data_IF_724046846782
#
_entry.id   IF_724046846782
#
_cell.length_a   1.000
_cell.length_b   1.000
_cell.length_c   1.000
_cell.angle_alpha   90.00
_cell.angle_beta   90.00
_cell.angle_gamma   90.00
#
_symmetry.space_group_name_H-M   'P 1'
#
loop_
_entity.id
_entity.type
_entity.pdbx_description
1 polymer ?
#
# COMPACT_ATOMS: atom_id res chain seq x y z
N UNK A 1 -23.87 15.46 -0.82
CA UNK A 1 -22.90 16.05 -0.71
C UNK A 1 -22.77 15.85 1.11
N UNK A 2 -24.51 15.64 1.37
CA UNK A 2 -24.39 15.63 2.94
C UNK A 2 -23.73 14.11 3.71
N UNK A 3 -22.61 14.01 3.24
CA UNK A 3 -22.12 12.16 3.64
C UNK A 3 -20.30 12.57 4.42
N UNK A 4 -20.29 13.87 4.02
CA UNK A 4 -18.61 14.18 4.15
C UNK A 4 -18.92 14.60 5.68
N UNK A 5 -18.13 15.04 6.72
CA UNK A 5 -18.33 15.46 7.53
C UNK A 5 -16.33 16.33 7.32
N UNK A 6 -16.99 17.86 7.43
CA UNK A 6 -15.57 18.65 7.44
C UNK A 6 -14.75 18.94 6.05
N UNK A 7 -15.76 18.69 5.29
CA UNK A 7 -15.25 19.08 3.59
C UNK A 7 -14.59 20.23 3.11
N UNK A 8 -13.46 20.47 3.18
CA UNK A 8 -13.12 21.78 3.06
C UNK A 8 -13.68 22.76 1.68
N UNK A 9 -14.71 23.25 1.52
CA UNK A 9 -15.22 24.28 0.78
C UNK A 9 -15.24 25.92 0.69
N UNK A 10 -14.37 26.19 -0.25
CA UNK A 10 -14.38 27.42 -0.43
C UNK A 10 -14.29 28.20 -1.92
N UNK A 11 -14.87 29.47 -1.94
CA UNK A 11 -14.87 30.17 -3.44
C UNK A 11 -13.55 30.37 -3.67
N UNK A 12 -13.08 29.85 -4.92
CA UNK A 12 -12.25 30.21 -6.11
C UNK A 12 -11.89 31.78 -5.84
N UNK A 13 -10.47 32.30 -5.64
CA UNK A 13 -10.24 33.63 -5.46
C UNK A 13 -9.30 33.94 -7.08
N UNK A 14 -9.87 35.12 -7.68
CA UNK A 14 -9.11 35.23 -8.62
C UNK A 14 -7.60 35.41 -8.40
N UNK A 15 -6.84 34.36 -9.31
CA UNK A 15 -5.30 34.74 -9.11
C UNK A 15 -4.95 33.44 -8.49
N UNK A 16 -5.23 32.64 -7.74
CA UNK A 16 -5.05 31.80 -6.78
C UNK A 16 -4.49 30.23 -8.15
N UNK A 17 -3.61 29.66 -7.63
CA UNK A 17 -3.82 28.06 -8.41
C UNK A 17 -4.37 27.19 -8.19
N UNK A 18 -5.21 26.41 -8.94
CA UNK A 18 -5.83 25.17 -9.15
C UNK A 18 -5.44 23.98 -9.45
N UNK A 19 -5.35 23.55 -8.34
CA UNK A 19 -4.93 22.10 -8.11
C UNK A 19 -5.95 21.15 -8.14
N UNK A 20 -5.46 19.98 -8.94
CA UNK A 20 -6.48 18.84 -9.16
C UNK A 20 -5.57 17.64 -8.31
N UNK A 21 -6.48 17.08 -7.21
CA UNK A 21 -5.83 16.14 -6.46
C UNK A 21 -6.28 14.61 -7.06
N UNK A 22 -5.58 14.22 -7.91
CA UNK A 22 -6.58 12.66 -8.34
C UNK A 22 -5.88 11.32 -7.77
N UNK A 23 -6.62 10.77 -7.09
CA UNK A 23 -6.70 9.74 -6.34
C UNK A 23 -7.14 8.86 -7.70
N UNK A 24 -6.16 8.32 -8.63
CA UNK A 24 -7.61 7.14 -9.95
C UNK A 24 -7.73 5.78 -9.44
N UNK A 25 -8.19 5.99 -8.30
CA UNK A 25 -9.48 4.40 -7.57
C UNK A 25 -10.36 4.94 -6.84
N UNK A 26 -11.02 3.84 -6.18
CA UNK A 26 -12.76 4.14 -6.00
C UNK A 26 -12.74 5.83 -4.69
N UNK A 27 -13.37 6.15 -5.06
CA UNK A 27 -13.33 7.36 -3.38
C UNK A 27 -13.50 6.46 -1.79
N UNK A 28 -13.98 5.30 -1.97
CA UNK A 28 -13.71 4.51 -0.53
C UNK A 28 -12.72 4.66 0.19
N UNK A 29 -11.52 4.03 -0.86
CA UNK A 29 -9.55 4.30 -0.96
C UNK A 29 -9.26 5.30 -0.58
N UNK A 30 -9.99 6.24 -1.19
CA UNK A 30 -9.06 7.41 -1.33
C UNK A 30 -9.58 8.57 -0.29
N UNK A 31 -10.58 8.17 0.59
CA UNK A 31 -11.26 9.05 1.82
C UNK A 31 -10.45 8.63 2.96
N UNK A 32 -9.78 6.95 2.47
CA UNK A 32 -9.26 6.30 3.61
C UNK A 32 -7.68 6.38 3.47
N UNK A 33 -6.81 7.46 2.32
CA UNK A 33 -5.43 7.90 2.43
C UNK A 33 -5.19 8.99 2.80
N UNK A 34 -4.79 8.58 3.86
CA UNK A 34 -3.71 9.47 5.06
C UNK A 34 -3.01 10.44 4.42
N UNK A 35 -1.97 10.22 3.23
CA UNK A 35 -0.96 10.74 2.69
C UNK A 35 -2.21 11.72 1.72
N UNK A 36 -3.14 11.43 1.12
CA UNK A 36 -4.34 11.83 0.38
C UNK A 36 -4.73 13.16 0.97
N UNK A 37 -5.06 13.46 2.66
CA UNK A 37 -5.87 14.30 3.39
C UNK A 37 -4.98 15.15 3.57
N UNK A 38 -3.46 14.76 3.63
CA UNK A 38 -2.56 15.74 4.07
C UNK A 38 -2.48 16.56 3.16
N UNK A 39 -1.95 16.26 1.82
CA UNK A 39 -1.51 16.95 0.49
C UNK A 39 -2.71 17.68 0.31
N UNK A 40 -4.17 16.94 0.36
CA UNK A 40 -5.35 18.12 0.37
C UNK A 40 -5.45 19.07 1.40
N UNK A 41 -5.15 19.01 2.35
CA UNK A 41 -4.68 19.95 3.51
C UNK A 41 -4.24 20.88 2.91
N UNK A 42 -2.87 20.83 3.10
CA UNK A 42 -1.29 21.48 2.46
C UNK A 42 -1.68 22.42 1.86
N UNK A 43 -2.40 21.76 0.92
CA UNK A 43 -2.04 22.58 -1.05
C UNK A 43 -3.42 23.91 -0.48
N UNK A 44 -4.52 23.44 0.18
CA UNK A 44 -5.15 24.47 0.18
C UNK A 44 -5.20 25.52 0.99
N UNK A 45 -4.30 25.36 1.96
CA UNK A 45 -3.56 26.52 2.62
C UNK A 45 -3.21 27.86 1.86
N UNK A 46 -2.46 27.56 0.92
CA UNK A 46 -1.88 28.51 -0.32
C UNK A 46 -2.45 28.69 -1.77
N UNK A 47 -3.27 27.67 -2.42
CA UNK A 47 -4.12 27.33 -3.25
C UNK A 47 -5.76 26.60 -2.76
N UNK A 48 -6.08 26.73 -4.56
CA UNK A 48 -7.13 25.98 -4.10
C UNK A 48 -7.03 24.67 -4.97
N UNK A 49 -7.30 23.66 -4.08
CA UNK A 49 -7.28 22.44 -4.24
C UNK A 49 -8.55 21.48 -4.01
N UNK A 50 -8.92 20.77 -5.31
CA UNK A 50 -10.03 19.72 -5.38
C UNK A 50 -9.98 18.37 -5.83
N UNK A 51 -10.74 17.51 -5.38
CA UNK A 51 -10.28 16.08 -4.88
C UNK A 51 -10.97 15.71 -6.78
N UNK A 52 -10.78 14.40 -7.22
CA UNK A 52 -10.76 13.62 -8.29
C UNK A 52 -10.81 11.85 -7.68
N UNK A 53 -12.03 11.46 -8.02
CA UNK A 53 -11.93 9.61 -7.97
C UNK A 53 -12.47 9.19 -9.23
N UNK A 54 -12.07 7.33 -9.52
CA UNK A 54 -11.99 6.92 -10.66
C UNK A 54 -13.70 6.88 -10.58
N UNK A 55 -14.72 6.51 -9.38
CA UNK A 55 -15.96 6.29 -9.32
C UNK A 55 -16.88 7.46 -9.54
N UNK A 56 -16.12 9.04 -8.88
CA UNK A 56 -16.97 9.66 -9.26
C UNK A 56 -16.48 11.01 -10.38
N UNK A 57 -18.00 11.21 -10.99
CA UNK A 57 -17.61 11.61 -12.50
C UNK A 57 -16.70 11.19 -13.11
N UNK A 58 -16.74 9.61 -13.34
CA UNK A 58 -15.55 9.30 -13.85
C UNK A 58 -14.02 9.67 -13.74
N UNK A 59 -13.47 10.58 -12.47
CA UNK A 59 -12.55 11.67 -12.57
C UNK A 59 -12.20 12.51 -13.34
N UNK A 60 -13.40 12.90 -14.04
CA UNK A 60 -13.23 14.28 -15.14
C UNK A 60 -13.65 15.60 -14.40
N UNK A 61 -14.50 15.42 -13.24
CA UNK A 61 -14.69 16.42 -12.67
C UNK A 61 -14.54 16.54 -11.04
N UNK A 62 -14.77 17.22 -10.57
CA UNK A 62 -14.39 17.73 -8.96
C UNK A 62 -15.33 16.98 -7.83
N UNK A 63 -14.95 16.44 -6.83
CA UNK A 63 -15.94 16.22 -5.97
C UNK A 63 -17.06 17.37 -5.57
N UNK A 64 -16.04 19.36 -5.12
CA UNK A 64 -16.23 20.03 -4.17
C UNK A 64 -17.29 20.58 -5.39
N UNK A 65 -17.27 21.02 -6.00
CA UNK A 65 -17.69 21.60 -7.37
C UNK A 65 -18.23 21.40 -8.76
N UNK A 66 -17.00 20.32 -9.03
CA UNK A 66 -18.27 19.68 -9.90
C UNK A 66 -17.43 20.17 -11.73
N UNK A 67 -16.09 20.92 -11.52
CA UNK A 67 -15.11 21.60 -12.38
C UNK A 67 -14.57 20.42 -12.52
N UNK A 68 -14.45 20.60 -13.95
CA UNK A 68 -14.06 19.63 -15.06
C UNK A 68 -12.22 19.88 -15.08
N UNK A 69 -11.79 18.51 -15.04
CA UNK A 69 -10.41 18.52 -14.96
C UNK A 69 -9.88 19.55 -15.57
N UNK A 70 -10.39 19.97 -17.01
CA UNK A 70 -9.28 20.04 -18.22
C UNK A 70 -9.20 22.08 -17.66
N UNK A 71 -9.85 22.72 -16.33
CA UNK A 71 -10.00 23.81 -15.68
C UNK A 71 -9.21 23.67 -15.03
N UNK A 72 -8.12 23.18 -14.46
CA UNK A 72 -7.25 23.11 -13.32
C UNK A 72 -5.89 22.96 -13.84
N UNK A 73 -4.81 23.99 -13.28
CA UNK A 73 -3.85 24.30 -13.78
C UNK A 73 -2.23 23.50 -13.21
N UNK A 74 -2.51 22.45 -12.27
CA UNK A 74 -1.85 21.22 -12.24
C UNK A 74 -2.73 19.86 -11.49
N UNK A 75 -2.24 18.97 -12.13
CA UNK A 75 -3.10 18.07 -11.61
C UNK A 75 -1.72 16.68 -11.14
N UNK A 76 -2.39 16.42 -9.40
CA UNK A 76 -1.46 15.54 -8.64
C UNK A 76 -1.65 14.27 -8.74
N UNK A 77 -1.23 13.33 -9.05
CA UNK A 77 -2.09 12.17 -8.86
C UNK A 77 -1.08 11.13 -8.00
N UNK A 78 -2.10 10.42 -7.53
CA UNK A 78 -1.41 9.31 -6.15
C UNK A 78 -1.89 8.17 -6.51
N UNK A 79 -0.79 7.56 -7.22
CA UNK A 79 -1.02 5.96 -8.02
C UNK A 79 -0.45 5.28 -6.54
N UNK A 80 -1.04 4.53 -6.11
CA UNK A 80 -0.79 3.35 -4.61
C UNK A 80 -0.39 2.24 -5.61
N UNK A 81 -1.43 1.48 -6.49
CA UNK A 81 -1.38 0.26 -6.86
C UNK A 81 -1.27 0.22 -8.23
N UNK A 82 -0.55 -0.97 -9.03
CA UNK A 82 -0.29 -0.74 -10.53
C UNK A 82 -1.79 -0.54 -11.45
N UNK A 83 -2.69 -1.14 -10.90
CA UNK A 83 -4.30 -0.87 -11.73
C UNK A 83 -5.05 0.51 -11.45
N UNK A 84 -3.83 1.21 -10.95
CA UNK A 84 -4.37 2.95 -10.92
C UNK A 84 -3.62 3.10 -11.81
N UNK A 85 -2.35 3.12 -12.57
CA UNK A 85 -1.98 3.55 -13.76
C UNK A 85 -3.24 3.44 -14.62
N UNK A 86 -3.53 2.68 -15.53
CA UNK A 86 -4.55 2.23 -16.06
C UNK A 86 -5.46 3.09 -15.98
N UNK A 87 -6.35 3.45 -14.90
CA UNK A 87 -7.31 4.89 -14.32
C UNK A 87 -6.49 6.14 -14.46
N UNK A 88 -5.12 6.23 -14.43
CA UNK A 88 -4.63 7.54 -14.16
C UNK A 88 -4.64 8.43 -16.20
N UNK A 89 -3.83 6.86 -16.58
CA UNK A 89 -3.95 7.32 -17.84
C UNK A 89 -5.38 7.80 -18.75
N UNK A 90 -6.63 7.01 -18.47
CA UNK A 90 -7.67 6.84 -19.06
C UNK A 90 -8.53 8.39 -18.74
N UNK A 91 -8.13 8.98 -17.28
CA UNK A 91 -8.52 9.83 -16.77
C UNK A 91 -7.61 10.92 -17.27
N UNK A 92 -6.27 10.98 -17.57
CA UNK A 92 -5.92 12.05 -18.48
C UNK A 92 -6.35 12.27 -19.79
N UNK A 93 -6.36 11.24 -20.55
CA UNK A 93 -6.34 11.09 -22.22
C UNK A 93 -8.68 11.23 -22.32
N UNK A 94 -9.23 11.72 -21.26
CA UNK A 94 -10.54 11.79 -21.40
C UNK A 94 -10.71 13.45 -21.44
N UNK A 95 -10.18 13.37 -20.10
CA UNK A 95 -10.32 14.96 -19.69
C UNK A 95 -9.42 15.90 -20.94
N UNK A 96 -8.78 15.90 -21.58
CA UNK A 96 -8.15 16.75 -22.37
C UNK A 96 -7.45 17.79 -21.62
N UNK A 97 -7.16 17.17 -20.29
CA UNK A 97 -5.90 18.37 -19.24
C UNK A 97 -4.63 18.88 -20.00
N UNK A 98 -4.35 19.64 -20.06
CA UNK A 98 -3.33 20.71 -20.70
C UNK A 98 -2.14 21.15 -19.32
N UNK A 99 -2.69 21.14 -18.03
CA UNK A 99 -1.43 21.46 -17.10
C UNK A 99 -0.73 20.80 -17.05
N UNK A 100 0.15 21.36 -15.82
CA UNK A 100 1.27 20.25 -15.42
C UNK A 100 0.94 19.02 -14.68
N UNK A 101 1.12 17.65 -15.19
CA UNK A 101 0.71 16.72 -14.31
C UNK A 101 1.90 16.04 -13.78
N UNK A 102 1.65 15.36 -12.51
CA UNK A 102 2.82 15.27 -11.38
C UNK A 102 2.26 13.64 -11.14
N UNK A 103 3.11 12.67 -10.98
CA UNK A 103 2.58 11.63 -10.24
C UNK A 103 3.50 11.42 -8.94
N UNK A 104 2.58 10.91 -7.94
CA UNK A 104 3.87 10.09 -6.73
C UNK A 104 2.62 8.98 -6.18
N UNK A 105 3.19 8.62 -5.19
CA UNK A 105 2.82 7.47 -4.33
C UNK A 105 3.74 6.33 -4.26
N UNK A 106 3.17 5.26 -3.92
CA UNK A 106 4.25 3.83 -3.65
C UNK A 106 4.49 3.36 -5.20
N UNK A 107 3.64 2.96 -6.12
CA UNK A 107 3.65 2.43 -7.24
C UNK A 107 4.85 3.55 -8.14
N UNK A 108 4.73 4.54 -8.26
CA UNK A 108 5.94 5.74 -9.18
C UNK A 108 7.00 5.63 -7.82
N UNK A 109 7.08 5.52 -6.53
CA UNK A 109 8.46 4.98 -5.88
C UNK A 109 8.83 4.07 -5.88
N UNK A 110 8.27 2.81 -6.73
CA UNK A 110 8.85 1.58 -7.01
C UNK A 110 9.44 1.78 -8.51
N UNK A 111 8.29 2.53 -9.27
CA UNK A 111 8.98 2.26 -10.81
C UNK A 111 8.17 3.42 -11.66
N UNK A 112 8.60 4.71 -11.87
CA UNK A 112 7.65 5.29 -12.81
C UNK A 112 7.93 4.98 -14.51
N UNK A 113 9.30 4.37 -14.71
CA UNK A 113 9.09 4.07 -16.12
C UNK A 113 7.89 3.99 -16.93
N UNK A 114 7.01 3.39 -16.51
CA UNK A 114 5.67 3.02 -17.37
C UNK A 114 5.12 3.91 -17.68
N UNK A 115 4.30 5.09 -16.38
CA UNK A 115 4.34 6.05 -16.50
C UNK A 115 5.01 7.00 -17.36
N UNK A 116 6.24 7.24 -17.55
CA UNK A 116 7.00 8.41 -18.34
C UNK A 116 6.18 8.95 -19.45
N UNK A 117 5.40 8.37 -20.17
CA UNK A 117 5.41 9.08 -21.42
C UNK A 117 3.63 9.84 -21.03
N UNK A 118 3.52 9.97 -20.18
CA UNK A 118 1.87 10.27 -19.68
C UNK A 118 2.24 11.71 -18.70
N UNK A 119 3.00 11.71 -17.87
CA UNK A 119 3.57 12.94 -16.95
C UNK A 119 4.60 13.67 -17.48
N UNK A 120 4.43 14.84 -16.93
CA UNK A 120 5.47 15.64 -16.92
C UNK A 120 6.68 15.75 -16.02
N UNK A 121 6.48 15.09 -14.85
CA UNK A 121 7.43 15.02 -13.56
C UNK A 121 7.08 13.53 -12.78
N UNK A 122 7.70 13.08 -11.97
CA UNK A 122 7.47 11.76 -10.56
C UNK A 122 7.83 12.39 -9.12
N UNK A 123 7.08 12.40 -8.37
CA UNK A 123 7.82 12.61 -7.06
C UNK A 123 7.69 11.21 -6.39
N UNK A 124 9.55 11.43 -6.20
CA UNK A 124 10.23 9.92 -5.22
C UNK A 124 10.16 10.19 -3.77
N UNK A 125 9.31 10.00 -3.01
CA UNK A 125 8.82 10.25 -1.79
C UNK A 125 7.84 10.86 -0.95
N UNK A 126 8.07 11.27 -0.09
CA UNK A 126 7.12 12.10 1.40
C UNK A 126 6.86 13.58 1.17
N UNK A 127 6.05 13.80 0.04
CA UNK A 127 5.75 15.71 -0.49
C UNK A 127 5.73 16.54 0.08
N UNK A 128 5.31 16.40 1.74
CA UNK A 128 4.84 17.38 2.76
C UNK A 128 5.62 18.30 2.70
N UNK A 129 5.36 19.67 2.77
CA UNK A 129 6.44 20.87 2.83
C UNK A 129 7.08 20.73 1.73
N UNK A 130 6.97 20.19 0.69
CA UNK A 130 7.17 20.53 -0.55
C UNK A 130 6.38 21.03 -1.54
N UNK A 131 5.33 20.94 -1.81
CA UNK A 131 4.14 21.34 -2.45
C UNK A 131 4.20 22.50 -2.82
N UNK A 132 4.82 24.24 -2.05
CA UNK A 132 4.32 25.24 -2.22
C UNK A 132 5.47 25.20 -3.63
N UNK A 133 6.88 24.96 -3.26
CA UNK A 133 7.97 25.12 -4.22
C UNK A 133 7.43 24.20 -6.04
N UNK A 134 6.99 23.42 -5.72
CA UNK A 134 6.10 22.02 -7.13
C UNK A 134 5.26 23.01 -7.48
N UNK A 135 4.11 23.61 -6.59
CA UNK A 135 3.14 24.30 -7.07
C UNK A 135 3.54 26.24 -7.28
N UNK A 136 4.99 26.19 -7.55
CA UNK A 136 5.55 27.59 -8.01
C UNK A 136 6.04 27.45 -9.47
N UNK A 137 5.84 26.72 -9.73
CA UNK A 137 6.73 26.77 -11.55
C UNK A 137 5.65 26.56 -11.88
N UNK A 138 5.80 27.82 -13.43
CA UNK A 138 5.11 28.08 -14.20
C UNK A 138 5.19 26.85 -15.60
N UNK A 139 6.50 26.36 -15.90
CA UNK A 139 5.78 25.05 -16.76
C UNK A 139 7.23 23.59 -16.53
N UNK A 140 6.87 22.35 -17.37
CA UNK A 140 7.32 21.30 -17.04
C UNK A 140 8.93 21.64 -16.89
N UNK A 141 9.64 21.99 -17.08
CA UNK A 141 10.87 22.55 -17.41
C UNK A 141 11.78 22.83 -16.35
N UNK A 142 10.90 23.68 -15.43
CA UNK A 142 11.56 24.02 -14.13
C UNK A 142 10.95 22.80 -12.94
N UNK A 143 10.60 22.26 -13.23
CA UNK A 143 9.96 21.14 -12.18
C UNK A 143 11.71 20.02 -12.00
N UNK A 144 12.40 20.12 -12.80
CA UNK A 144 13.82 19.13 -13.09
C UNK A 144 14.97 20.37 -12.03
N UNK A 145 15.31 19.58 -11.28
CA UNK A 145 16.46 20.12 -10.08
C UNK A 145 15.58 20.06 -9.48
N UNK A 146 14.28 19.80 -8.62
CA UNK A 146 13.36 19.91 -7.68
C UNK A 146 14.10 18.85 -7.02
N UNK A 147 14.54 19.11 -5.69
CA UNK A 147 14.37 17.64 -4.51
C UNK A 147 13.43 16.73 -4.82
N UNK A 148 13.90 15.05 -5.09
CA UNK A 148 12.65 14.10 -5.12
C UNK A 148 11.75 14.37 -6.59
N UNK A 149 12.35 15.31 -7.41
CA UNK A 149 11.15 15.01 -8.67
C UNK A 149 11.77 14.78 -9.60
N UNK A 150 11.43 13.54 -10.47
CA UNK A 150 12.15 12.60 -11.66
C UNK A 150 11.55 13.37 -13.28
N UNK A 151 12.15 13.73 -13.83
CA UNK A 151 11.26 14.45 -14.81
C UNK A 151 11.87 13.05 -16.02
N UNK A 152 12.48 12.55 -15.63
CA UNK A 152 13.12 11.62 -16.62
C UNK A 152 14.66 12.04 -17.74
N UNK A 153 14.73 13.23 -17.60
CA UNK A 153 16.10 14.03 -18.05
C UNK A 153 17.71 13.88 -16.80
N UNK A 154 17.02 12.97 -15.80
CA UNK A 154 18.02 12.75 -14.53
C UNK A 154 18.30 11.73 -14.56
N UNK A 155 19.94 11.08 -14.64
CA UNK A 155 19.83 10.11 -14.50
C UNK A 155 20.06 9.15 -13.04
N UNK A 156 19.47 9.98 -12.01
CA UNK A 156 19.55 9.67 -11.01
C UNK A 156 18.08 10.89 -9.64
N UNK A 157 17.33 10.18 -9.22
CA UNK A 157 16.52 10.77 -8.19
C UNK A 157 16.69 10.65 -7.12
N UNK A 158 16.84 10.84 -6.10
CA UNK A 158 16.90 10.74 -4.52
C UNK A 158 15.35 10.58 -3.60
N UNK A 159 15.32 9.47 -2.94
CA UNK A 159 13.98 9.58 -2.03
C UNK A 159 14.05 10.08 -1.26
N UNK A 160 12.78 11.75 -1.11
CA UNK A 160 12.61 12.12 -0.38
C UNK A 160 12.28 11.59 0.74
N UNK A 161 12.03 12.05 1.99
CA UNK A 161 11.47 11.88 2.99
C UNK A 161 11.65 12.87 4.22
N UNK A 162 10.42 12.92 5.15
CA UNK A 162 10.60 14.26 6.56
C UNK A 162 10.17 13.75 7.62
N UNK A 163 10.43 14.27 8.78
CA UNK A 163 10.33 13.49 9.96
C UNK A 163 8.73 13.88 10.22
N UNK A 164 8.06 13.16 11.03
CA UNK A 164 6.65 12.61 11.09
C UNK A 164 6.64 13.97 12.12
N UNK A 165 5.76 14.88 11.85
CA UNK A 165 5.32 15.74 13.13
C UNK A 165 4.33 16.11 13.78
N UNK A 166 3.73 16.91 14.17
CA UNK A 166 2.13 17.03 14.16
C UNK A 166 0.98 16.55 12.99
N UNK A 167 0.69 15.61 14.04
CA UNK A 167 -0.74 15.29 12.79
C UNK A 167 -1.68 16.14 12.14
N UNK A 168 -2.57 15.93 11.35
CA UNK A 168 -3.86 16.53 10.96
C UNK A 168 -5.13 16.78 11.90
N UNK A 169 -5.32 17.67 12.09
CA UNK A 169 -6.47 18.23 12.99
C UNK A 169 -7.72 18.07 12.23
N UNK A 170 -7.66 18.31 11.58
CA UNK A 170 -8.92 18.51 10.48
C UNK A 170 -9.15 17.43 8.90
N UNK A 171 -9.28 16.20 9.24
CA UNK A 171 -9.72 15.14 8.29
C UNK A 171 -10.94 15.41 7.53
N UNK A 172 -11.36 14.91 6.14
CA UNK A 172 -12.77 14.54 5.71
C UNK A 172 -13.10 13.57 6.26
N UNK A 173 -14.11 13.53 6.92
CA UNK A 173 -14.52 12.14 7.10
C UNK A 173 -15.96 11.51 6.72
N UNK A 174 -15.76 10.61 6.39
CA UNK A 174 -16.94 9.50 5.30
C UNK A 174 -16.60 8.28 5.54
N UNK A 175 -17.64 7.33 4.60
CA UNK A 175 -17.60 6.19 4.67
C UNK A 175 -16.09 6.02 4.03
N UNK A 176 -14.94 5.42 4.11
CA UNK A 176 -13.85 4.68 3.77
C UNK A 176 -13.39 3.06 3.63
N UNK A 177 -12.57 2.34 3.62
CA UNK A 177 -12.18 1.37 3.42
C UNK A 177 -12.62 0.79 5.24
N UNK A 178 -12.21 1.71 6.33
CA UNK A 178 -12.57 1.51 7.55
C UNK A 178 -13.48 1.15 8.34
N UNK A 179 -14.72 2.04 7.66
CA UNK A 179 -15.88 2.38 7.59
C UNK A 179 -15.79 4.05 8.26
N UNK A 180 -16.86 4.50 9.00
CA UNK A 180 -16.57 6.36 9.29
C UNK A 180 -15.88 6.55 10.34
N UNK A 181 -14.72 6.46 10.01
CA UNK A 181 -13.49 6.90 11.07
C UNK A 181 -12.92 8.30 11.39
N UNK A 182 -11.55 8.58 11.83
CA UNK A 182 -10.66 9.65 11.72
C UNK A 182 -9.67 8.53 11.51
N UNK A 183 -8.36 8.88 10.82
CA UNK A 183 -7.07 8.31 10.54
C UNK A 183 -6.67 9.18 11.31
N UNK A 184 -5.57 7.85 12.23
CA UNK A 184 -4.08 8.29 12.93
C UNK A 184 -3.15 7.48 12.45
N UNK A 185 -2.38 8.35 11.92
CA UNK A 185 -0.46 7.90 11.47
C UNK A 185 -0.04 7.63 12.62
N UNK A 186 0.15 6.42 12.78
CA UNK A 186 0.96 6.59 14.07
C UNK A 186 2.40 6.45 13.89
N UNK A 187 2.87 5.81 12.61
CA UNK A 187 4.03 5.81 12.00
C UNK A 187 4.43 5.54 10.72
N UNK A 188 5.70 5.71 10.02
CA UNK A 188 5.77 5.81 8.81
C UNK A 188 7.13 4.57 8.92
N UNK A 189 7.20 3.70 7.87
CA UNK A 189 7.63 2.55 7.63
C UNK A 189 8.16 1.70 8.81
N UNK A 190 8.71 0.68 8.29
CA UNK A 190 8.77 -0.61 9.04
C UNK A 190 9.76 -1.44 9.72
N UNK A 191 10.27 -1.76 11.11
CA UNK A 191 11.41 -2.06 11.50
C UNK A 191 11.87 -3.58 11.06
N UNK A 192 10.64 -3.99 10.58
CA UNK A 192 10.99 -5.33 9.95
C UNK A 192 11.73 -5.79 8.89
N UNK A 193 12.20 -6.64 8.03
CA UNK A 193 13.32 -7.44 7.15
C UNK A 193 12.09 -8.06 6.41
N UNK A 194 11.14 -8.47 6.08
CA UNK A 194 10.56 -9.50 4.74
C UNK A 194 10.94 -9.04 3.84
N UNK A 195 11.77 -9.97 2.99
CA UNK A 195 12.39 -10.17 1.61
C UNK A 195 11.71 -9.44 0.48
N UNK A 196 10.22 -9.76 0.94
CA UNK A 196 9.09 -9.70 -0.28
C UNK A 196 8.76 -8.12 -0.26
N UNK A 197 8.70 -7.76 1.19
CA UNK A 197 7.93 -6.47 1.65
C UNK A 197 8.68 -4.97 1.02
N UNK A 198 7.99 -4.35 -0.11
CA UNK A 198 8.69 -2.74 -0.40
C UNK A 198 8.69 -1.70 0.54
N UNK A 199 7.53 -1.63 1.85
CA UNK A 199 7.33 -0.76 2.35
C UNK A 199 8.81 -0.77 3.45
N UNK A 200 9.63 -1.76 3.46
CA UNK A 200 10.87 -2.04 4.12
C UNK A 200 11.81 -0.75 3.31
N UNK A 201 11.58 -0.70 2.04
CA UNK A 201 12.86 0.23 1.35
C UNK A 201 11.93 1.68 1.13
N UNK A 202 10.82 1.49 0.71
CA UNK A 202 10.31 3.24 -0.07
C UNK A 202 10.05 4.25 1.42
N UNK A 203 9.97 3.27 2.07
CA UNK A 203 9.59 4.11 3.70
C UNK A 203 10.66 3.90 4.83
N UNK A 204 11.72 3.25 4.25
CA UNK A 204 13.05 3.53 5.11
C UNK A 204 13.39 5.04 5.46
N UNK A 205 14.14 5.31 6.98
CA UNK A 205 13.75 4.49 8.09
C UNK A 205 12.60 4.72 9.15
N UNK A 206 11.70 3.47 9.48
CA UNK A 206 10.74 3.45 10.72
C UNK A 206 10.45 4.80 11.66
N UNK A 207 9.57 5.76 11.59
CA UNK A 207 9.50 6.85 11.78
C UNK A 207 8.40 6.37 12.83
N UNK A 208 8.67 7.16 13.95
CA UNK A 208 7.07 7.19 15.24
C UNK A 208 6.48 8.40 15.00
N UNK A 209 5.40 8.46 15.26
CA UNK A 209 4.91 9.52 15.77
C UNK A 209 4.77 10.06 17.19
N UNK A 210 5.16 10.96 17.81
CA UNK A 210 5.06 11.22 19.41
C UNK A 210 3.39 11.49 19.81
N UNK A 211 3.13 10.72 20.83
CA UNK A 211 1.88 11.24 21.41
C UNK A 211 1.22 12.51 21.45
N UNK A 212 2.04 13.34 21.69
CA UNK A 212 1.61 15.47 21.94
C UNK A 212 1.72 14.97 20.29
N UNK A 213 2.00 14.82 19.27
CA UNK A 213 1.80 15.15 17.93
C UNK A 213 -0.10 14.89 17.31
N UNK A 214 -0.31 13.70 18.22
CA UNK A 214 -2.01 13.50 17.94
C UNK A 214 -3.02 14.91 17.92
N UNK A 215 -4.00 14.52 17.04
CA UNK A 215 -4.89 15.27 16.79
C UNK A 215 -5.63 15.21 17.68
N UNK A 216 -6.61 16.27 18.12
CA UNK A 216 -7.86 16.11 19.09
C UNK A 216 -9.07 15.42 17.98
N UNK A 217 -9.24 14.21 18.27
CA UNK A 217 -10.32 13.44 17.46
C UNK A 217 -11.66 13.93 18.16
N UNK A 218 -12.67 14.34 16.67
CA UNK A 218 -14.11 14.72 16.77
C UNK A 218 -14.79 14.70 15.91
N UNK A 219 -15.96 14.24 16.05
CA UNK A 219 -16.81 14.07 14.67
C UNK A 219 -17.47 12.74 14.64
N UNK A 220 -16.35 11.78 15.38
CA UNK A 220 -16.71 10.36 15.22
C UNK A 220 -16.42 9.56 16.41
N UNK A 221 -17.30 8.19 16.23
CA UNK A 221 -16.93 7.57 17.59
C UNK A 221 -15.52 6.24 17.45
N UNK A 222 -14.98 6.47 16.31
CA UNK A 222 -14.02 5.42 15.73
C UNK A 222 -12.84 6.00 15.40
N UNK A 223 -11.59 5.40 15.75
CA UNK A 223 -10.55 5.53 15.12
C UNK A 223 -9.43 4.48 14.11
N UNK A 224 -8.96 4.27 13.22
CA UNK A 224 -8.37 3.71 12.78
C UNK A 224 -7.06 4.24 12.87
N UNK A 225 -6.07 3.23 13.48
CA UNK A 225 -4.40 3.13 14.02
C UNK A 225 -3.99 2.75 12.50
N UNK A 226 -2.86 3.89 12.10
CA UNK A 226 -2.47 3.75 10.27
C UNK A 226 -1.04 3.49 10.92
N UNK A 227 0.01 2.25 10.66
CA UNK A 227 1.33 2.23 10.16
C UNK A 227 1.02 1.10 9.44
N UNK A 228 2.70 0.97 8.53
CA UNK A 228 2.69 -0.47 8.45
C UNK A 228 2.82 -1.76 9.10
N UNK A 229 3.10 -1.36 10.20
CA UNK A 229 3.16 -2.90 11.41
C UNK A 229 3.09 -1.90 12.96
N UNK A 230 1.55 -1.98 13.15
CA UNK A 230 1.29 -1.09 14.33
C UNK A 230 1.76 -0.99 15.49
N UNK A 231 1.38 -2.93 15.84
CA UNK A 231 1.82 -3.79 17.01
C UNK A 231 3.73 -3.20 17.00
N UNK A 232 4.55 -3.46 16.13
CA UNK A 232 5.87 -2.49 16.12
C UNK A 232 6.26 -1.13 16.95
N UNK A 233 5.11 -0.33 16.98
CA UNK A 233 5.48 1.15 17.52
C UNK A 233 5.41 0.70 19.16
N UNK A 234 6.80 1.40 20.07
CA UNK A 234 7.33 1.11 20.80
C UNK A 234 6.30 1.89 22.06
N UNK A 235 5.07 2.35 21.67
CA UNK A 235 4.53 3.08 22.90
C UNK A 235 2.55 2.47 22.35
N UNK A 236 2.20 0.88 21.83
CA UNK A 236 1.07 0.61 21.06
C UNK A 236 0.32 0.34 21.65
N UNK A 237 0.90 0.38 23.03
CA UNK A 237 -0.67 -0.41 24.15
C UNK A 237 -0.98 0.95 25.11
N UNK A 238 -0.27 1.96 25.17
CA UNK A 238 -0.49 3.47 25.54
C UNK A 238 -1.31 3.98 24.27
N UNK A 239 -0.97 4.07 23.28
CA UNK A 239 -2.26 4.60 22.17
C UNK A 239 -3.16 4.01 22.23
N UNK A 240 -3.33 2.33 22.24
CA UNK A 240 -4.66 1.71 22.60
C UNK A 240 -5.27 2.28 23.52
N UNK A 241 -4.58 2.24 24.81
CA UNK A 241 -5.29 2.69 26.10
C UNK A 241 -6.09 3.94 26.02
N UNK A 242 -5.02 4.87 25.70
CA UNK A 242 -5.61 6.36 25.71
C UNK A 242 -6.78 6.57 24.20
N UNK A 243 -7.10 5.91 23.77
CA UNK A 243 -8.62 5.97 22.84
C UNK A 243 -9.46 5.06 23.05
N UNK A 244 -9.43 4.35 24.01
CA UNK A 244 -10.28 3.20 24.67
C UNK A 244 -9.97 3.94 25.52
N UNK A 245 -9.88 4.97 26.58
CA UNK A 245 -10.45 5.40 27.85
C UNK A 245 -11.15 6.52 27.47
N UNK A 246 -10.71 7.54 26.08
CA UNK A 246 -11.15 8.24 26.00
C UNK A 246 -12.85 7.95 25.30
N UNK A 247 -13.35 6.41 25.32
CA UNK A 247 -14.71 5.87 24.67
C UNK A 247 -14.44 5.87 23.04
N UNK A 248 -13.41 5.49 22.55
CA UNK A 248 -13.60 5.63 21.27
C UNK A 248 -13.51 4.01 20.75
N UNK A 249 -14.15 3.52 19.61
CA UNK A 249 -13.83 2.54 18.90
C UNK A 249 -12.40 2.73 18.26
N UNK A 250 -11.58 1.38 18.32
CA UNK A 250 -10.02 1.24 17.31
C UNK A 250 -10.45 0.51 16.72
N UNK A 251 -9.14 0.35 15.77
CA UNK A 251 -9.14 -0.15 14.46
C UNK A 251 -7.91 -0.27 13.70
N UNK A 252 -6.90 -1.07 14.15
CA UNK A 252 -5.21 -1.04 13.77
C UNK A 252 -5.45 -1.74 11.99
N UNK A 253 -4.62 -1.42 11.24
CA UNK A 253 -4.80 -1.43 9.91
C UNK A 253 -4.02 -3.09 9.63
N UNK A 254 -3.36 -3.66 10.36
CA UNK A 254 -3.16 -5.39 10.93
C UNK A 254 -2.27 -5.37 11.70
N UNK A 255 -2.01 -7.15 12.33
CA UNK A 255 -1.61 -7.10 13.73
C UNK A 255 -0.56 -7.96 13.02
N UNK A 256 0.96 -8.31 13.52
CA UNK A 256 1.28 -9.33 13.84
C UNK A 256 1.37 -10.24 14.77
N UNK A 257 1.37 -11.83 14.52
CA UNK A 257 1.12 -12.16 15.75
C UNK A 257 2.07 -12.71 16.33
N UNK A 258 3.70 -12.21 16.30
CA UNK A 258 4.74 -11.89 17.21
C UNK A 258 4.64 -11.18 18.45
N UNK A 259 3.67 -10.27 17.25
CA UNK A 259 3.64 -8.77 18.47
C UNK A 259 2.27 -8.39 19.41
N UNK A 260 1.79 -9.58 19.56
CA UNK A 260 0.15 -9.52 20.24
C UNK A 260 0.37 -10.47 21.76
N UNK A 261 -0.05 -9.43 23.11
CA UNK A 261 -0.04 -10.48 23.94
C UNK A 261 -1.51 -10.28 24.58
N UNK A 262 -1.57 -10.90 25.40
CA UNK A 262 -3.09 -10.84 26.43
C UNK A 262 -3.94 -8.69 26.81
N UNK A 263 -2.50 -8.37 27.29
CA UNK A 263 -3.18 -6.81 27.62
C UNK A 263 -3.58 -6.15 25.91
N UNK A 264 -2.66 -6.49 25.11
CA UNK A 264 -3.11 -5.50 23.73
C UNK A 264 -4.50 -6.09 23.19
N UNK A 265 -4.78 -7.28 23.43
CA UNK A 265 -6.34 -8.17 23.11
C UNK A 265 -7.63 -7.56 23.77
N UNK A 266 -7.13 -7.84 25.48
CA UNK A 266 -8.30 -6.93 26.18
C UNK A 266 -8.36 -5.19 25.61
N UNK A 267 -7.51 -4.92 25.29
CA UNK A 267 -7.81 -3.24 24.68
C UNK A 267 -8.46 -3.26 23.51
N UNK A 268 -8.02 -3.93 22.62
CA UNK A 268 -8.57 -4.07 21.16
C UNK A 268 -10.34 -4.84 21.32
N UNK A 269 -10.18 -5.48 22.31
CA UNK A 269 -11.73 -6.05 22.52
C UNK A 269 -12.61 -5.02 22.98
N UNK A 270 -12.14 -4.22 24.54
CA UNK A 270 -12.35 -2.69 24.93
C UNK A 270 -12.58 -1.50 23.99
N UNK A 271 -11.82 -1.56 22.61
CA UNK A 271 -11.91 -1.14 21.49
C UNK A 271 -12.85 -1.17 20.77
N UNK A 272 -14.05 -2.45 21.04
CA UNK A 272 -15.05 -3.11 20.01
C UNK A 272 -14.54 -3.72 18.41
N UNK A 273 -13.14 -3.91 18.85
CA UNK A 273 -12.73 -4.94 17.49
C UNK A 273 -13.43 -6.34 17.83
N UNK A 274 -14.24 -6.50 16.37
CA UNK A 274 -14.75 -7.71 16.14
C UNK A 274 -14.03 -8.65 16.17
N UNK A 275 -12.57 -8.44 14.57
CA UNK A 275 -12.31 -9.38 13.93
C UNK A 275 -10.87 -9.19 14.42
N UNK A 276 -10.19 -10.29 14.80
CA UNK A 276 -8.57 -10.65 14.85
C UNK A 276 -8.02 -10.85 13.39
N UNK A 277 -6.85 -9.85 12.34
CA UNK A 277 -6.47 -10.13 11.63
C UNK A 277 -4.92 -10.72 11.70
N UNK A 278 -4.69 -11.77 11.60
CA UNK A 278 -3.01 -11.88 11.38
C UNK A 278 -2.82 -12.37 10.37
N UNK A 279 -1.65 -12.31 9.73
CA UNK A 279 -0.41 -12.41 8.59
C UNK A 279 0.44 -13.47 8.96
N UNK A 280 0.14 -14.68 8.88
CA UNK A 280 1.48 -15.33 8.62
C UNK A 280 1.93 -15.46 7.39
N UNK A 281 1.58 -15.07 6.19
CA UNK A 281 1.88 -15.19 4.87
C UNK A 281 2.03 -17.04 4.26
N UNK A 282 2.70 -17.75 5.35
CA UNK A 282 3.53 -19.00 4.92
C UNK A 282 2.33 -20.15 5.87
N UNK A 283 2.45 -21.42 5.54
CA UNK A 283 2.03 -22.45 7.00
C UNK A 283 3.67 -23.18 6.82
N UNK A 284 4.54 -23.01 6.32
CA UNK A 284 5.98 -24.03 6.05
C UNK A 284 7.17 -22.47 6.80
N UNK A 285 7.53 -23.63 7.46
CA UNK A 285 8.93 -22.89 8.28
C UNK A 285 9.92 -22.37 7.74
N UNK A 286 9.91 -23.26 6.22
CA UNK A 286 11.53 -23.24 5.12
C UNK A 286 11.01 -22.14 4.29
N UNK A 287 9.50 -21.63 3.81
CA UNK A 287 8.68 -20.78 3.25
C UNK A 287 8.99 -19.40 3.98
N UNK A 288 8.90 -20.02 5.56
CA UNK A 288 9.29 -18.20 6.42
C UNK A 288 10.36 -17.69 6.51
N UNK A 289 11.28 -18.66 6.20
CA UNK A 289 12.89 -18.34 6.59
C UNK A 289 13.40 -17.54 4.94
N UNK A 290 12.82 -17.72 3.71
CA UNK A 290 13.10 -17.59 2.70
C UNK A 290 12.02 -16.27 2.38
N UNK A 291 10.94 -15.75 3.46
CA UNK A 291 10.16 -14.39 3.57
C UNK A 291 10.95 -13.69 4.45
N UNK A 292 11.94 -14.25 4.98
CA UNK A 292 12.84 -13.60 6.63
C UNK A 292 11.37 -12.87 7.42
N UNK A 293 10.56 -13.95 7.50
CA UNK A 293 9.30 -13.57 8.51
C UNK A 293 10.07 -14.49 9.68
N UNK A 294 9.97 -13.07 10.62
CA UNK A 294 10.25 -13.73 12.39
C UNK A 294 8.82 -14.04 12.85
N UNK A 295 8.23 -14.46 12.46
CA UNK A 295 7.42 -15.51 13.17
C UNK A 295 7.12 -16.76 12.82
N UNK A 296 7.24 -17.36 14.25
CA UNK A 296 7.07 -19.34 14.48
C UNK A 296 5.72 -19.40 14.23
N UNK A 297 5.14 -20.76 13.51
CA UNK A 297 4.06 -21.18 13.70
C UNK A 297 4.00 -21.72 15.56
N UNK A 298 4.72 -21.24 16.62
CA UNK A 298 4.54 -21.28 18.03
C UNK A 298 3.80 -20.00 18.00
N UNK A 299 4.80 -18.63 17.49
CA UNK A 299 3.67 -17.21 17.92
C UNK A 299 2.49 -17.28 17.28
N UNK A 300 2.33 -18.10 16.60
CA UNK A 300 0.90 -17.89 15.10
C UNK A 300 0.22 -18.93 15.94
N UNK A 301 -0.49 -19.79 16.82
CA UNK A 301 -0.93 -21.10 17.52
C UNK A 301 -0.93 -20.35 19.12
N UNK A 302 -0.09 -19.49 19.68
CA UNK A 302 -0.12 -18.81 20.43
C UNK A 302 -1.24 -17.88 20.82
N UNK A 303 -1.05 -17.16 19.90
CA UNK A 303 -1.49 -16.19 19.37
C UNK A 303 -3.28 -16.19 18.92
N UNK A 304 -3.59 -17.01 18.00
CA UNK A 304 -4.95 -17.80 17.76
C UNK A 304 -5.42 -18.06 19.27
N UNK A 305 -5.12 -19.35 20.17
CA UNK A 305 -5.51 -19.09 21.75
C UNK A 305 -5.21 -18.14 22.72
N UNK A 306 -4.29 -17.38 22.72
CA UNK A 306 -4.92 -16.04 23.70
C UNK A 306 -6.23 -15.07 23.18
N UNK A 307 -6.56 -15.15 21.38
CA UNK A 307 -7.40 -14.69 20.89
C UNK A 307 -8.57 -15.06 21.19
N UNK A 308 -9.27 -16.63 21.66
CA UNK A 308 -10.06 -17.29 21.45
C UNK A 308 -11.35 -16.70 22.87
N UNK A 309 -12.41 -16.63 22.21
CA UNK A 309 -13.19 -16.01 23.24
C UNK A 309 -13.18 -14.73 23.00
N UNK A 310 -12.11 -13.42 22.47
CA UNK A 310 -12.31 -12.51 22.59
C UNK A 310 -12.96 -11.67 21.58
N UNK A 311 -12.98 -12.56 20.32
CA UNK A 311 -13.10 -12.54 19.24
C UNK A 311 -14.27 -13.07 18.31
N UNK A 312 -14.84 -12.79 17.09
CA UNK A 312 -15.75 -12.93 16.80
C UNK A 312 -15.10 -13.90 14.84
N UNK A 313 -14.25 -13.32 14.75
CA UNK A 313 -13.74 -13.62 13.50
C UNK A 313 -12.25 -13.92 13.81
N UNK A 314 -11.76 -14.56 12.83
CA UNK A 314 -10.17 -14.54 12.64
C UNK A 314 -9.95 -14.94 10.96
N UNK A 315 -8.88 -13.68 10.74
CA UNK A 315 -9.36 -13.90 9.38
C UNK A 315 -7.14 -13.89 9.14
N UNK A 316 -6.99 -14.45 8.37
CA UNK A 316 -5.26 -15.16 7.91
C UNK A 316 -5.33 -14.59 6.32
N UNK A 317 -3.99 -13.96 6.31
CA UNK A 317 -3.52 -13.85 5.20
C UNK A 317 -1.99 -14.45 4.88
N UNK A 318 -2.31 -15.09 3.75
CA UNK A 318 -1.40 -15.90 3.63
C UNK A 318 -0.92 -15.33 1.65
N UNK A 319 0.22 -15.92 1.56
CA UNK A 319 0.67 -16.21 0.07
C UNK A 319 0.59 -17.26 -0.51
N UNK A 320 1.14 -17.54 -2.14
CA UNK A 320 1.26 -18.65 -2.70
C UNK A 320 2.54 -18.10 -4.17
N UNK A 321 3.08 -19.11 -4.35
CA UNK A 321 3.92 -18.67 -5.92
C UNK A 321 5.00 -18.43 -5.03
N UNK A 322 5.53 -18.82 -3.57
CA UNK A 322 6.40 -18.50 -3.13
C UNK A 322 7.86 -19.26 -3.49
N UNK A 323 9.00 -18.84 -4.18
CA UNK A 323 9.99 -19.03 -4.80
C UNK A 323 10.06 -20.42 -3.19
N UNK A 324 10.58 -21.44 -4.19
CA UNK A 324 10.47 -23.38 -3.98
C UNK A 324 9.35 -23.70 -3.12
N UNK A 325 8.09 -23.05 -3.04
CA UNK A 325 7.03 -23.51 -2.51
C UNK A 325 6.46 -24.75 -3.12
N UNK A 326 5.82 -26.09 -2.38
CA UNK A 326 5.66 -27.16 -2.81
C UNK A 326 4.05 -26.83 -2.51
N UNK A 327 3.31 -28.23 -3.14
CA UNK A 327 2.15 -28.31 -3.34
C UNK A 327 1.39 -28.85 -1.65
N UNK A 328 2.76 -29.72 -0.72
CA UNK A 328 2.01 -29.66 0.66
C UNK A 328 2.50 -28.23 1.53
N UNK A 329 3.09 -27.46 0.82
CA UNK A 329 3.09 -26.22 1.96
C UNK A 329 1.90 -25.02 2.16
N UNK A 330 1.49 -25.53 0.53
CA UNK A 330 -0.20 -25.08 0.47
C UNK A 330 -1.21 -25.52 1.33
N UNK A 331 -1.18 -27.19 1.10
CA UNK A 331 -2.00 -27.57 1.93
C UNK A 331 -1.89 -27.49 3.80
N UNK A 332 -0.92 -26.71 4.18
CA UNK A 332 -0.42 -26.53 5.48
C UNK A 332 -1.46 -25.30 5.33
N UNK A 333 -1.47 -24.76 4.68
CA UNK A 333 -2.78 -23.53 4.76
C UNK A 333 -3.76 -23.72 5.47
N UNK A 334 -4.18 -24.90 4.73
CA UNK A 334 -5.92 -25.39 5.03
C UNK A 334 -5.76 -26.21 6.30
N UNK A 335 -5.06 -26.90 6.55
CA UNK A 335 -4.67 -27.58 7.87
C UNK A 335 -4.36 -26.76 8.81
N UNK A 336 -3.84 -25.64 9.20
CA UNK A 336 -3.52 -24.89 10.17
C UNK A 336 -4.94 -23.86 10.50
N UNK A 337 -5.49 -23.50 9.20
CA UNK A 337 -6.85 -23.08 9.60
C UNK A 337 -7.95 -23.81 10.25
N UNK A 338 -7.84 -24.86 9.55
CA UNK A 338 -8.94 -25.87 10.21
C UNK A 338 -8.65 -26.37 11.49
N UNK A 339 -7.16 -26.12 12.43
CA UNK A 339 -6.73 -26.14 13.93
C UNK A 339 -7.30 -25.13 14.55
N UNK A 340 -7.11 -23.81 13.68
CA UNK A 340 -7.48 -22.49 14.47
C UNK A 340 -9.12 -22.30 14.42
N UNK A 341 -10.17 -22.79 13.61
CA UNK A 341 -11.19 -22.88 13.33
C UNK A 341 -11.86 -23.56 14.69
N UNK A 342 -10.87 -24.82 15.59
CA UNK A 342 -11.44 -25.39 16.60
C UNK A 342 -11.95 -24.30 17.87
N UNK A 343 -11.04 -23.11 17.70
CA UNK A 343 -10.69 -22.40 19.02
C UNK A 343 -11.71 -21.13 18.38
N UNK A 344 -11.46 -20.30 17.11
CA UNK A 344 -12.52 -19.68 16.65
C UNK A 344 -13.33 -20.48 15.34
N UNK A 345 -14.53 -20.09 15.85
CA UNK A 345 -15.69 -20.83 14.48
C UNK A 345 -15.19 -20.25 13.31
N UNK A 346 -15.82 -18.97 13.25
CA UNK A 346 -15.48 -18.17 12.20
C UNK A 346 -14.12 -17.54 11.44
N UNK A 347 -13.36 -18.52 10.29
CA UNK A 347 -11.89 -18.37 9.97
C UNK A 347 -12.62 -17.64 8.69
N UNK A 348 -11.54 -16.81 7.86
CA UNK A 348 -11.15 -16.46 6.56
C UNK A 348 -9.71 -16.62 6.19
N UNK A 349 -9.71 -16.99 4.95
CA UNK A 349 -8.11 -16.64 4.80
C UNK A 349 -8.35 -16.13 3.22
N UNK A 350 -7.62 -15.16 2.97
CA UNK A 350 -7.28 -14.22 2.12
C UNK A 350 -5.66 -14.94 1.89
N UNK A 351 -5.73 -15.17 0.04
CA UNK A 351 -4.32 -15.64 -0.59
C UNK A 351 -3.89 -14.38 -1.39
N UNK A 352 -2.93 -14.11 -1.56
CA UNK A 352 -2.15 -13.72 -2.84
C UNK A 352 -0.97 -13.95 -3.80
N UNK A 353 -0.69 -14.39 -4.99
CA UNK A 353 0.32 -14.69 -5.40
C UNK A 353 1.52 -13.65 -5.27
N UNK A 354 2.54 -14.01 -4.65
CA UNK A 354 3.58 -13.11 -4.82
C UNK A 354 4.10 -12.32 -6.04
N UNK A 355 4.50 -10.84 -5.88
CA UNK A 355 4.70 -10.36 -6.74
C UNK A 355 6.28 -9.58 -6.86
N UNK A 356 7.44 -9.99 -7.64
CA UNK A 356 8.36 -9.83 -7.20
C UNK A 356 8.90 -8.58 -7.49
N UNK A 357 8.81 -8.09 -6.48
CA UNK A 357 8.58 -6.14 -6.16
C UNK A 357 10.20 -5.34 -6.94
N UNK A 358 9.78 -4.65 -7.32
CA UNK A 358 11.20 -3.61 -7.41
C UNK A 358 11.88 -4.00 -6.31
N UNK A 359 13.18 -3.04 -6.16
CA UNK A 359 13.36 -2.44 -4.43
C UNK A 359 13.94 -3.98 -4.05
N UNK A 360 13.18 -4.97 -4.09
CA UNK A 360 13.16 -6.35 -2.92
C UNK A 360 13.99 -7.24 -3.40
N UNK A 361 14.76 -7.93 -2.48
CA UNK A 361 15.81 -9.08 -2.66
C UNK A 361 15.00 -10.05 -3.45
N UNK A 362 13.68 -10.16 -3.79
CA UNK A 362 12.45 -11.04 -4.33
C UNK A 362 12.42 -10.69 -6.15
N UNK A 363 13.35 -9.55 -6.27
CA UNK A 363 13.02 -8.47 -7.68
C UNK A 363 13.59 -9.53 -8.67
N UNK A 364 14.67 -10.53 -8.42
CA UNK A 364 15.31 -11.34 -9.08
C UNK A 364 14.47 -12.85 -9.54
N UNK A 365 13.44 -13.13 -9.12
CA UNK A 365 12.54 -14.01 -9.04
C UNK A 365 11.62 -13.90 -9.77
N UNK A 366 11.40 -14.71 -10.75
CA UNK A 366 10.01 -14.91 -11.64
C UNK A 366 8.48 -14.79 -10.71
N UNK A 367 7.61 -14.67 -11.47
CA UNK A 367 6.43 -14.93 -11.33
C UNK A 367 5.85 -15.90 -11.31
N UNK A 368 5.17 -16.36 -10.02
CA UNK A 368 4.86 -17.85 -10.14
C UNK A 368 3.60 -18.69 -11.58
N UNK A 369 4.27 -19.71 -12.26
CA UNK A 369 3.42 -19.90 -13.27
C UNK A 369 2.47 -20.22 -12.74
N UNK A 370 1.06 -19.82 -13.93
CA UNK A 370 -0.15 -19.51 -13.94
C UNK A 370 -1.03 -20.24 -13.54
N UNK A 371 -0.49 -21.38 -14.44
CA UNK A 371 -1.30 -23.26 -14.39
C UNK A 371 -0.79 -23.68 -12.79
N UNK A 372 0.28 -23.47 -12.32
CA UNK A 372 0.77 -24.17 -11.08
C UNK A 372 0.31 -23.19 -9.91
N UNK A 373 -0.39 -21.74 -10.31
CA UNK A 373 -1.10 -20.97 -9.13
C UNK A 373 -2.53 -21.30 -9.27
N UNK A 374 -3.09 -21.83 -10.75
CA UNK A 374 -4.10 -22.06 -10.43
C UNK A 374 -4.72 -23.36 -9.88
N UNK A 375 -3.87 -24.46 -9.80
CA UNK A 375 -4.29 -25.88 -9.11
C UNK A 375 -3.51 -25.47 -7.87
N UNK A 376 -2.66 -24.67 -7.70
CA UNK A 376 -2.69 -24.14 -5.73
C UNK A 376 -4.06 -23.58 -5.19
N UNK A 377 -4.43 -23.04 -5.88
CA UNK A 377 -5.81 -21.57 -5.50
C UNK A 377 -7.00 -22.96 -5.46
N UNK A 378 -7.31 -24.03 -6.46
CA UNK A 378 -8.38 -25.05 -6.92
C UNK A 378 -7.93 -25.78 -5.51
N UNK A 379 -6.71 -26.12 -5.23
CA UNK A 379 -6.52 -27.19 -3.88
C UNK A 379 -6.97 -26.09 -2.60
N UNK A 380 -6.53 -25.14 -2.23
CA UNK A 380 -7.19 -24.58 -1.23
C UNK A 380 -8.74 -24.08 -1.15
N UNK A 381 -9.29 -24.13 -2.71
CA UNK A 381 -10.83 -23.71 -2.62
C UNK A 381 -11.42 -25.20 -1.59
N UNK A 382 -10.85 -26.05 -2.19
CA UNK A 382 -11.59 -27.33 -2.29
C UNK A 382 -11.55 -27.62 -0.69
N UNK A 383 -9.92 -27.47 -0.17
CA UNK A 383 -9.91 -27.84 1.33
C UNK A 383 -10.15 -26.87 2.23
N UNK A 384 -10.46 -25.56 1.96
CA UNK A 384 -11.36 -24.54 2.77
C UNK A 384 -13.08 -24.73 2.74
N UNK A 385 -13.40 -25.42 1.60
CA UNK A 385 -14.72 -25.68 1.49
C UNK A 385 -15.41 -26.33 2.19
N UNK A 386 -14.35 -28.04 2.40
CA UNK A 386 -14.51 -29.16 3.28
C UNK A 386 -15.38 -28.45 4.78
N UNK A 387 -13.72 -27.93 4.85
CA UNK A 387 -13.98 -27.32 6.38
C UNK A 387 -14.74 -26.41 6.91
N UNK A 388 -15.71 -25.55 5.70
CA UNK A 388 -16.31 -24.37 6.01
C UNK A 388 -15.86 -23.45 6.38
N UNK A 389 -14.54 -23.04 5.92
CA UNK A 389 -13.44 -21.86 5.84
C UNK A 389 -13.58 -20.71 4.93
N UNK A 390 -13.88 -19.89 5.20
CA UNK A 390 -14.03 -18.80 4.21
C UNK A 390 -13.05 -18.46 3.44
N UNK A 391 -12.63 -17.93 1.76
CA UNK A 391 -11.71 -18.52 1.18
C UNK A 391 -11.69 -17.16 0.02
N UNK A 392 -11.13 -16.20 0.42
CA UNK A 392 -10.86 -14.87 -0.41
C UNK A 392 -10.13 -15.36 -1.92
N UNK A 393 -10.41 -15.42 -3.13
CA UNK A 393 -10.16 -15.90 -4.45
C UNK A 393 -9.18 -14.86 -4.84
N UNK A 394 -7.77 -14.80 -5.37
CA UNK A 394 -7.51 -13.48 -6.30
C UNK A 394 -7.55 -13.36 -7.47
N UNK A 395 -7.80 -12.18 -8.19
CA UNK A 395 -7.83 -12.19 -9.80
C UNK A 395 -6.14 -12.44 -10.17
N UNK A 396 -5.82 -13.82 -10.59
CA UNK A 396 -4.76 -13.65 -10.97
C UNK A 396 -3.82 -12.95 -12.27
N UNK A 397 -5.29 -12.27 -13.41
CA UNK A 397 -4.67 -11.42 -14.17
C UNK A 397 -3.92 -10.07 -13.76
N UNK A 398 -4.80 -10.37 -12.90
CA UNK A 398 -4.54 -8.67 -12.38
C UNK A 398 -3.01 -8.89 -11.50
N UNK A 399 -2.75 -10.17 -10.87
CA UNK A 399 -1.41 -9.88 -10.23
C UNK A 399 -0.26 -10.01 -11.35
N UNK A 400 -0.73 -10.65 -12.67
CA UNK A 400 0.06 -10.56 -13.99
C UNK A 400 0.54 -9.34 -14.51
N UNK A 401 -0.74 -8.50 -14.35
CA UNK A 401 -0.79 -6.70 -15.10
C UNK A 401 0.29 -5.90 -13.53
N UNK A 402 0.01 -6.65 -12.65
CA UNK A 402 0.92 -5.53 -11.47
C UNK A 402 2.16 -6.25 -11.97
N UNK A 403 2.52 -7.24 -11.94
CA UNK A 403 4.12 -7.94 -11.95
C UNK A 403 4.72 -6.64 -13.31
N UNK A 404 4.09 -7.36 -14.55
CA UNK A 404 4.29 -6.56 -15.80
C UNK A 404 4.51 -4.74 -15.56
N UNK A 405 3.78 -4.43 -14.71
CA UNK A 405 3.73 -2.84 -14.76
C UNK A 405 4.81 -2.57 -13.32
N UNK A 406 4.65 -3.08 -12.69
CA UNK A 406 5.86 -3.16 -11.69
C UNK A 406 7.73 -3.39 -11.93
N UNK A 407 7.78 -4.04 -13.37
CA UNK A 407 8.20 -4.45 -13.44
C UNK A 407 9.28 -4.10 -15.07
N UNK A 408 7.94 -3.12 -15.60
CA UNK A 408 8.40 -2.46 -16.68
C UNK A 408 9.24 -1.26 -17.51
N UNK A 409 9.69 -1.15 -18.15
CA UNK A 409 9.65 0.06 -18.72
C UNK A 409 8.97 0.70 -19.62
N UNK A 410 9.58 2.49 -20.15
CA UNK A 410 9.02 3.22 -20.97
C UNK A 410 7.78 2.56 -21.99
N UNK A 411 8.56 1.43 -22.52
CA UNK A 411 7.59 0.24 -23.72
C UNK A 411 6.27 0.01 -23.21
N UNK A 412 7.09 -0.52 -21.89
CA UNK A 412 5.63 -1.40 -21.49
C UNK A 412 4.32 -0.36 -20.72
N UNK A 413 4.60 1.28 -21.37
CA UNK A 413 3.46 2.10 -21.31
C UNK A 413 2.26 1.85 -22.01
N UNK A 414 2.40 0.94 -22.85
CA UNK A 414 1.65 0.87 -24.23
C UNK A 414 0.45 -0.05 -23.81
N UNK A 415 0.83 -0.70 -22.67
CA UNK A 415 -0.22 -1.14 -22.23
C UNK A 415 -1.79 -0.71 -21.66
N UNK A 416 -1.27 0.65 -21.17
CA UNK A 416 -2.30 1.57 -20.71
C UNK A 416 -3.15 2.06 -21.49
N UNK A 417 -2.92 1.98 -23.05
CA UNK A 417 -3.72 2.17 -24.15
C UNK A 417 -4.34 1.33 -24.95
N UNK A 418 -3.55 0.35 -24.78
CA UNK A 418 -4.05 -1.29 -25.55
C UNK A 418 -4.65 -1.92 -25.24
N UNK A 419 -4.75 -1.99 -23.72
CA UNK A 419 -4.87 -2.87 -22.66
C UNK A 419 -4.48 -4.06 -23.14
N UNK A 420 -3.38 -4.77 -24.16
CA UNK A 420 -2.94 -5.81 -24.21
C UNK A 420 -1.39 -6.00 -23.33
N UNK A 421 -1.32 -7.19 -22.29
CA UNK A 421 -0.06 -7.38 -22.39
C UNK A 421 0.85 -8.55 -22.60
N UNK A 422 0.26 -9.20 -24.02
CA UNK A 422 0.78 -10.42 -24.61
C UNK A 422 2.37 -10.18 -24.75
N UNK A 423 2.41 -9.09 -25.43
CA UNK A 423 3.93 -8.73 -26.05
C UNK A 423 4.85 -8.71 -24.58
N UNK A 424 4.38 -8.78 -23.12
CA UNK A 424 5.21 -8.12 -22.14
C UNK A 424 5.26 -9.55 -21.23
N UNK A 425 4.60 -10.61 -21.94
CA UNK A 425 4.59 -11.70 -20.55
C UNK A 425 6.33 -12.21 -20.46
N UNK A 426 7.48 -11.76 -21.19
CA UNK A 426 8.30 -12.18 -20.77
C UNK A 426 9.60 -11.09 -19.42
N UNK A 427 8.67 -10.25 -18.94
CA UNK A 427 8.55 -9.41 -17.89
C UNK A 427 7.98 -10.42 -16.16
N UNK A 428 7.42 -11.65 -16.98
CA UNK A 428 7.20 -12.58 -15.89
C UNK A 428 8.45 -13.39 -15.63
N UNK A 429 9.40 -13.66 -16.47
CA UNK A 429 10.52 -14.37 -16.09
C UNK A 429 11.33 -13.92 -14.75
N UNK A 430 12.06 -15.22 -14.80
CA UNK A 430 13.39 -14.18 -13.59
C UNK A 430 13.91 -13.51 -14.22
N UNK A 431 15.21 -12.28 -13.32
CA UNK A 431 15.73 -10.96 -14.19
C UNK A 431 17.17 -11.77 -13.96
N UNK A 432 17.97 -11.78 -15.10
CA UNK A 432 19.69 -12.07 -14.76
C UNK A 432 19.84 -10.74 -13.54
N UNK A 433 21.34 -11.24 -12.99
CA UNK A 433 21.45 -10.44 -11.66
C UNK A 433 21.86 -9.30 -11.94
N UNK A 434 23.02 -9.38 -13.37
CA UNK A 434 24.22 -8.80 -14.08
C UNK A 434 22.78 -7.51 -15.28
N UNK A 435 21.72 -8.06 -15.04
CA UNK A 435 21.23 -6.84 -16.09
C UNK A 435 20.60 -5.51 -15.42
N UNK A 436 20.88 -4.34 -15.65
CA UNK A 436 20.20 -3.03 -15.67
C UNK A 436 18.95 -3.20 -15.35
N UNK A 437 18.12 -2.48 -13.85
CA UNK A 437 16.83 -2.53 -14.17
C UNK A 437 16.44 -1.06 -14.30
N UNK A 438 14.93 -1.40 -15.26
CA UNK A 438 14.24 0.19 -14.84
C UNK A 438 14.42 0.86 -14.00
N UNK A 439 14.54 0.69 -12.58
CA UNK A 439 14.34 1.38 -11.82
C UNK A 439 15.54 1.34 -10.74
N UNK A 440 17.01 1.35 -11.11
CA UNK A 440 17.81 1.02 -10.66
C UNK A 440 18.26 2.85 -10.42
N UNK A 441 17.69 3.76 -11.19
CA UNK A 441 18.16 5.22 -11.03
C UNK A 441 17.73 5.98 -10.00
N UNK A 442 16.45 5.17 -9.32
CA UNK A 442 16.07 5.41 -7.65
C UNK A 442 17.21 4.98 -6.64
N UNK A 443 17.47 6.15 -6.37
CA UNK A 443 17.75 5.70 -4.74
C UNK A 443 17.48 6.19 -3.46
N UNK A 444 17.26 4.78 -2.93
CA UNK A 444 15.94 4.88 -1.71
C UNK A 444 17.24 4.89 -0.45
N UNK A 445 17.67 5.09 -0.85
CA UNK A 445 19.11 4.73 0.71
C UNK A 445 19.62 3.98 0.89
N UNK A 446 19.66 2.91 -0.04
CA UNK A 446 20.57 1.59 0.03
C UNK A 446 21.71 1.36 -0.79
N UNK A 447 22.77 0.53 -0.96
CA UNK A 447 22.95 -0.07 -2.56
C UNK A 447 22.53 -1.49 -2.97
N UNK A 448 22.25 -1.66 -4.01
CA UNK A 448 21.79 -2.68 -4.90
C UNK A 448 22.69 -3.84 -4.85
N UNK A 449 23.89 -4.16 -4.14
CA UNK A 449 24.58 -4.91 -3.70
C UNK A 449 24.13 -5.81 -2.68
N UNK A 450 23.79 -4.90 -1.63
CA UNK A 450 22.65 -5.10 -0.33
C UNK A 450 21.89 -6.38 -0.61
N UNK A 451 20.52 -5.77 -2.29
CA UNK A 451 19.81 -6.11 -2.25
C UNK A 451 20.51 -7.99 -2.95
N UNK A 452 21.15 -8.11 -3.46
CA UNK A 452 22.28 -8.58 -4.46
C UNK A 452 22.63 -10.23 -3.31
N UNK A 453 23.36 -9.56 -2.07
CA UNK A 453 23.63 -10.41 -1.05
C UNK A 453 22.23 -11.10 -0.80
N UNK A 454 21.61 -10.49 -0.47
CA UNK A 454 19.90 -10.91 0.29
C UNK A 454 19.77 -11.87 -0.18
N UNK A 455 19.41 -11.72 -1.46
CA UNK A 455 18.90 -12.59 -2.82
C UNK A 455 19.85 -14.02 -2.94
N UNK A 456 21.17 -14.29 -2.89
CA UNK A 456 22.18 -14.62 -3.12
C UNK A 456 21.76 -15.89 -1.79
N UNK A 457 22.12 -15.17 -0.62
CA UNK A 457 21.52 -15.81 0.64
C UNK A 457 20.03 -16.63 0.72
N UNK A 458 19.01 -16.03 0.07
CA UNK A 458 17.74 -16.56 -0.21
C UNK A 458 17.68 -18.16 -1.41
N UNK A 459 18.87 -17.85 -2.18
CA UNK A 459 19.01 -18.99 -3.01
C UNK A 459 19.60 -19.83 -1.95
N UNK A 460 20.80 -19.94 -1.56
CA UNK A 460 20.98 -21.08 -0.34
C UNK A 460 20.23 -21.41 0.33
N UNK A 461 19.28 -20.44 0.92
CA UNK A 461 18.24 -21.30 1.76
C UNK A 461 17.11 -22.42 0.73
N UNK A 462 16.74 -21.77 -0.41
CA UNK A 462 16.52 -23.14 -1.27
C UNK A 462 16.90 -23.82 -1.59
N UNK A 463 18.42 -23.73 -1.58
CA UNK A 463 19.32 -24.56 -2.49
C UNK A 463 19.37 -26.49 -1.54
N UNK A 464 19.06 -25.83 -0.26
CA UNK A 464 19.62 -26.58 0.79
C UNK A 464 18.45 -27.62 0.93
N UNK A 465 17.68 -27.00 0.79
CA UNK A 465 16.27 -27.58 0.35
C UNK A 465 15.62 -28.90 -0.42
N UNK A 466 16.80 -28.60 -1.54
CA UNK A 466 16.46 -29.26 -2.48
C UNK A 466 16.93 -30.83 -2.60
#
# INVERSE_FOLDING_TARGET
MGMEFNPFLRRFRKGEKRVALVYPNRYVGGIANIGLQQIYAEVNEFAMCERFYSDVFNGLRSVETGTPLSEFDFALFSIQYENDCFKAVEILRKSNFRGIKIAGGPCVMENPRTLRRFFDAFFIGEVERRLEEILSVRSPEELSGIEGIWTGAEDRVKRVYSRIGKHLENEIIANGAYGRCFLVEIGRGCVRRCSFCIVRQIYFPPRWRSLEDFPEVRGVGKVALIAPSPADHPRFREILQTFVEKGFEVSPSSLRADSIDEEILELLKAGNVKSITLAPETASIELSEVLKKDISLEDLKRAVEISAGKFEKLKLYYMIGIPGERIEDVRRIAEHAKEFKKLIPNVEISVNPLVPKPHTPMQWFGFAGLDELRKKLELLRIECSKAGIEFSTPNLKEFVLQTIIARGDERTGEIFESRSHSSYRKLLDPIDLEQDLPWDFIDHGYKKERLRKEFEELQEILEKEK
#
